data_IF_190785966252
#
_entry.id   IF_190785966252
#
_cell.length_a   1.000
_cell.length_b   1.000
_cell.length_c   1.000
_cell.angle_alpha   90.00
_cell.angle_beta   90.00
_cell.angle_gamma   90.00
#
_symmetry.space_group_name_H-M   'P 1'
#
loop_
_entity.id
_entity.type
_entity.pdbx_description
1 polymer ?
#
# COMPACT_ATOMS: atom_id res chain seq x y z
N UNK A 1 4.89 7.73 -15.40
CA UNK A 1 4.00 6.52 -15.76
C UNK A 1 4.23 6.26 -16.92
N UNK A 2 4.77 5.06 -17.19
CA UNK A 2 5.16 4.41 -18.32
C UNK A 2 4.08 3.54 -18.54
N UNK A 3 3.79 3.20 -20.13
CA UNK A 3 3.41 2.34 -21.31
C UNK A 3 4.54 2.57 -22.21
N UNK A 4 5.72 2.15 -21.94
CA UNK A 4 6.28 1.87 -22.96
C UNK A 4 5.51 0.38 -23.49
N UNK A 5 5.17 0.10 -24.61
CA UNK A 5 4.53 -1.14 -25.61
C UNK A 5 5.31 -2.05 -25.09
N UNK A 6 5.53 -2.87 -24.29
CA UNK A 6 6.18 -4.31 -24.51
C UNK A 6 6.37 -4.67 -22.49
N UNK A 7 6.40 -3.09 -21.93
CA UNK A 7 6.50 -3.68 -20.42
C UNK A 7 5.19 -4.09 -19.86
N UNK A 8 5.03 -5.33 -18.90
CA UNK A 8 3.83 -5.58 -18.24
C UNK A 8 3.77 -4.63 -17.26
N UNK A 9 2.42 -3.84 -17.25
CA UNK A 9 2.62 -2.48 -16.64
C UNK A 9 2.62 -3.69 -14.80
N UNK A 10 3.10 -3.08 -13.60
CA UNK A 10 3.06 -3.27 -12.59
C UNK A 10 1.67 -2.65 -12.24
N UNK A 11 1.23 -3.43 -11.55
CA UNK A 11 -0.34 -2.67 -11.12
C UNK A 11 -0.45 -3.07 -9.86
N UNK A 12 -0.50 -1.80 -9.05
CA UNK A 12 0.33 -1.35 -7.08
C UNK A 12 -0.59 0.52 -7.16
N UNK A 13 -0.77 -0.02 -5.71
CA UNK A 13 -0.93 1.35 -4.93
C UNK A 13 -0.11 1.88 -4.59
N UNK A 14 1.66 1.72 -4.99
CA UNK A 14 2.71 2.19 -4.29
C UNK A 14 2.60 3.48 -5.16
N UNK A 15 2.22 3.69 -6.35
CA UNK A 15 2.72 4.96 -7.14
C UNK A 15 1.49 6.30 -6.70
N UNK A 16 0.39 6.01 -6.60
CA UNK A 16 -0.81 6.46 -5.75
C UNK A 16 -0.41 7.16 -4.68
N UNK A 17 0.27 6.56 -3.32
CA UNK A 17 0.77 6.34 -2.48
C UNK A 17 2.00 7.62 -2.20
N UNK A 18 2.78 7.69 -3.19
CA UNK A 18 3.87 8.12 -3.39
C UNK A 18 3.63 9.64 -3.40
N UNK A 19 2.78 9.31 -5.04
CA UNK A 19 2.40 11.00 -5.25
C UNK A 19 1.09 11.76 -4.23
N UNK A 20 0.43 10.82 -3.78
CA UNK A 20 -0.66 11.87 -2.29
C UNK A 20 0.23 11.81 -1.09
N UNK A 21 1.13 11.35 -0.91
CA UNK A 21 2.02 11.54 0.12
C UNK A 21 3.28 12.71 -0.54
N UNK A 22 3.81 13.10 -1.41
CA UNK A 22 4.33 13.89 -1.55
C UNK A 22 3.37 15.39 -1.64
N UNK A 23 2.24 15.19 -2.80
CA UNK A 23 1.01 16.09 -2.00
C UNK A 23 0.91 16.55 -1.02
N UNK A 24 0.47 15.97 -0.12
CA UNK A 24 0.27 16.37 0.97
C UNK A 24 1.53 16.92 2.12
N UNK A 25 2.97 16.73 1.80
CA UNK A 25 3.69 16.76 3.12
C UNK A 25 4.85 17.53 2.36
N UNK A 26 4.75 17.79 0.90
CA UNK A 26 5.93 18.10 -0.02
C UNK A 26 7.25 17.13 0.41
N UNK A 27 6.99 16.14 0.47
CA UNK A 27 8.23 15.38 0.65
C UNK A 27 8.08 14.41 -0.63
N UNK A 28 9.62 14.52 -1.23
CA UNK A 28 10.02 13.41 -1.90
C UNK A 28 9.91 12.21 -1.50
N UNK A 29 9.49 11.04 -2.06
CA UNK A 29 9.58 9.58 -2.14
C UNK A 29 10.09 8.79 -2.40
N UNK A 30 10.58 7.71 -2.04
CA UNK A 30 12.02 6.89 -2.83
C UNK A 30 11.06 5.56 -2.19
N UNK A 31 10.03 4.43 -3.23
CA UNK A 31 9.71 3.70 -2.81
C UNK A 31 10.21 2.47 -2.99
N UNK A 32 10.64 1.26 -1.92
CA UNK A 32 11.11 0.14 -2.53
C UNK A 32 10.20 -1.25 -2.33
N UNK A 33 9.57 -1.54 -3.96
CA UNK A 33 9.04 -2.37 -4.25
C UNK A 33 9.56 -3.83 -4.01
N UNK A 34 9.41 -4.60 -2.77
CA UNK A 34 9.56 -5.81 -2.13
C UNK A 34 9.18 -6.81 -2.55
N UNK A 35 7.67 -6.50 -3.45
CA UNK A 35 6.50 -7.67 -3.62
C UNK A 35 6.83 -8.65 -4.03
N UNK A 36 6.45 -9.81 -3.72
CA UNK A 36 6.16 -11.14 -4.58
C UNK A 36 4.61 -11.91 -4.41
N UNK A 37 4.41 -11.74 -5.79
CA UNK A 37 3.12 -12.75 -6.07
C UNK A 37 2.89 -13.51 -5.63
N UNK A 38 1.69 -14.45 -5.10
CA UNK A 38 1.33 -16.00 -4.66
C UNK A 38 2.30 -16.25 -3.22
N UNK A 39 2.63 -15.74 -2.92
CA UNK A 39 3.08 -15.91 -1.75
C UNK A 39 2.16 -16.41 -0.07
N UNK A 40 2.62 -17.03 0.76
CA UNK A 40 2.21 -17.03 1.58
C UNK A 40 3.05 -16.10 3.37
N UNK A 41 2.48 -15.43 4.02
CA UNK A 41 3.18 -14.58 5.13
C UNK A 41 3.67 -15.96 5.71
N UNK A 42 4.45 -16.81 5.74
CA UNK A 42 5.36 -17.88 6.18
C UNK A 42 6.19 -17.93 5.27
N UNK A 43 6.25 -17.21 4.18
CA UNK A 43 7.52 -17.11 3.35
C UNK A 43 7.89 -16.06 3.69
N UNK A 44 7.74 -14.73 4.54
CA UNK A 44 7.98 -13.57 5.22
C UNK A 44 8.35 -12.99 6.27
N UNK A 45 8.55 -14.42 6.92
CA UNK A 45 9.52 -14.56 8.21
C UNK A 45 10.74 -14.50 8.35
N UNK A 46 11.74 -14.64 9.33
CA UNK A 46 13.07 -13.97 9.28
C UNK A 46 14.34 -15.29 8.67
N UNK A 47 13.55 -16.13 8.63
CA UNK A 47 13.73 -17.49 7.75
C UNK A 47 13.50 -17.74 6.42
N UNK A 48 12.56 -16.89 5.61
CA UNK A 48 12.09 -17.25 4.54
C UNK A 48 12.57 -16.23 3.57
N UNK A 49 12.83 -16.69 2.35
CA UNK A 49 13.57 -16.05 1.28
C UNK A 49 12.62 -14.71 0.53
N UNK A 50 11.81 -14.38 0.72
CA UNK A 50 10.64 -13.25 0.54
C UNK A 50 10.98 -12.09 1.43
N UNK A 51 11.50 -12.76 3.13
CA UNK A 51 11.75 -11.59 3.86
C UNK A 51 12.81 -11.40 3.35
N UNK A 52 14.09 -12.10 3.32
CA UNK A 52 15.74 -11.83 3.32
C UNK A 52 16.09 -11.07 1.92
N UNK A 53 14.87 -11.37 0.54
CA UNK A 53 15.09 -10.48 -0.03
C UNK A 53 14.91 -9.06 -0.12
N UNK A 54 13.40 -8.93 0.72
CA UNK A 54 13.36 -7.77 1.08
C UNK A 54 13.97 -6.62 1.85
N UNK A 55 14.17 -7.53 2.98
CA UNK A 55 15.45 -6.75 4.14
C UNK A 55 16.74 -6.29 2.95
N UNK A 56 17.34 -7.14 2.28
CA UNK A 56 18.69 -6.92 1.31
C UNK A 56 18.34 -6.06 0.46
N UNK A 57 17.33 -5.75 -0.42
CA UNK A 57 16.66 -4.83 -1.21
C UNK A 57 16.89 -3.64 -0.46
N UNK A 58 16.12 -3.41 0.89
CA UNK A 58 16.00 -1.99 1.56
C UNK A 58 17.18 -1.11 1.75
N UNK A 59 17.84 -2.28 2.44
CA UNK A 59 19.54 -2.23 2.80
C UNK A 59 20.03 -1.46 1.78
N UNK A 60 20.19 -1.88 0.57
CA UNK A 60 20.79 -1.26 -0.49
C UNK A 60 20.28 -0.36 -0.44
N UNK A 61 18.94 0.40 -0.75
CA UNK A 61 18.41 1.40 -1.41
C UNK A 61 18.75 2.48 0.09
N UNK A 62 19.01 1.97 1.38
CA UNK A 62 18.82 2.83 2.02
C UNK A 62 20.82 3.48 2.24
N UNK A 63 21.80 2.33 2.00
CA UNK A 63 22.93 2.79 1.76
C UNK A 63 23.08 3.82 0.58
N UNK A 64 22.60 3.47 -0.45
CA UNK A 64 22.58 4.92 -1.53
C UNK A 64 21.73 6.21 -0.99
N UNK A 65 20.75 5.80 -0.32
CA UNK A 65 19.84 7.38 0.34
C UNK A 65 20.65 8.11 1.65
N UNK A 66 21.73 6.80 2.34
CA UNK A 66 22.58 7.95 3.10
C UNK A 66 23.28 8.51 2.77
N UNK A 67 24.30 8.36 1.68
CA UNK A 67 25.24 9.12 0.43
C UNK A 67 24.30 10.23 0.38
N UNK A 68 23.33 10.22 -0.30
CA UNK A 68 22.52 11.40 -0.30
C UNK A 68 22.34 11.99 0.22
N UNK A 69 22.23 11.71 1.57
CA UNK A 69 22.05 12.85 2.78
C UNK A 69 22.95 13.02 3.23
N UNK A 70 24.26 12.54 2.93
CA UNK A 70 25.70 12.99 3.58
C UNK A 70 26.21 13.89 2.80
N UNK A 71 25.74 13.61 1.03
CA UNK A 71 26.25 15.15 0.36
C UNK A 71 25.14 15.96 0.49
N UNK A 72 24.07 16.05 1.46
CA UNK A 72 23.69 17.04 1.46
C UNK A 72 22.31 17.20 0.30
N UNK A 73 22.16 16.17 -0.45
CA UNK A 73 20.79 16.32 -1.49
C UNK A 73 19.08 16.08 -1.07
N UNK A 74 19.77 15.18 0.36
CA UNK A 74 18.24 15.14 1.05
C UNK A 74 18.19 15.23 2.80
N UNK A 75 17.40 15.24 3.27
CA UNK A 75 16.94 15.04 4.26
C UNK A 75 15.84 13.75 4.69
N UNK A 76 16.48 12.49 5.17
CA UNK A 76 15.29 11.41 5.70
C UNK A 76 14.36 12.31 7.08
N UNK A 77 13.27 11.58 6.56
CA UNK A 77 11.52 12.78 7.86
C UNK A 77 11.20 11.15 7.92
N UNK A 78 11.00 9.96 7.30
CA UNK A 78 10.57 8.64 7.66
C UNK A 78 10.49 7.71 7.23
N UNK A 79 10.74 6.54 7.30
CA UNK A 79 11.05 5.30 7.19
C UNK A 79 9.93 4.35 8.05
N UNK A 80 9.38 3.71 6.96
CA UNK A 80 8.70 2.50 7.22
C UNK A 80 8.09 1.45 6.18
N UNK A 81 6.89 0.97 6.63
CA UNK A 81 6.31 -0.47 5.47
C UNK A 81 5.02 -0.22 5.26
N UNK A 82 4.42 -0.66 4.50
CA UNK A 82 2.95 -0.63 3.85
C UNK A 82 2.74 -2.12 3.33
N UNK A 83 2.45 -2.73 3.96
CA UNK A 83 1.71 -4.13 3.79
C UNK A 83 0.54 -4.31 3.53
N UNK A 84 0.40 -5.28 2.02
CA UNK A 84 -0.82 -6.21 1.31
C UNK A 84 -0.73 -7.33 0.99
N UNK A 85 -1.16 -8.46 1.97
CA UNK A 85 -0.91 -9.86 1.87
C UNK A 85 -2.27 -10.12 2.34
N UNK A 86 -2.09 -11.59 2.24
CA UNK A 86 -3.32 -12.24 3.03
C UNK A 86 -4.21 -13.27 2.35
N UNK A 87 -3.87 -13.29 0.83
CA UNK A 87 -4.85 -13.80 -0.16
C UNK A 87 -4.84 -15.27 -0.10
N UNK A 88 -3.69 -15.92 -0.11
CA UNK A 88 -3.09 -16.89 -0.08
C UNK A 88 -2.63 -17.38 1.24
N UNK A 89 -3.35 -17.01 2.16
CA UNK A 89 -3.48 -17.59 3.74
C UNK A 89 -5.13 -17.30 4.01
N UNK A 90 -5.88 -16.92 3.47
CA UNK A 90 -7.34 -17.22 3.71
C UNK A 90 -7.79 -18.35 4.46
N UNK A 91 -7.36 -19.35 4.79
CA UNK A 91 -7.98 -20.53 5.60
C UNK A 91 -6.79 -20.06 6.54
N UNK A 92 -5.92 -19.35 6.84
CA UNK A 92 -5.21 -19.72 8.26
C UNK A 92 -6.10 -19.01 9.11
N UNK A 93 -5.87 -19.38 10.31
CA UNK A 93 -6.91 -18.71 11.58
C UNK A 93 -6.15 -17.21 11.92
N UNK A 94 -7.12 -16.39 12.67
CA UNK A 94 -6.25 -15.21 12.98
C UNK A 94 -5.20 -15.33 13.57
N UNK A 95 -5.19 -15.90 14.29
CA UNK A 95 -3.69 -15.79 15.72
C UNK A 95 -2.72 -16.67 15.18
N UNK A 96 -2.94 -17.44 13.77
CA UNK A 96 -1.84 -18.44 13.51
C UNK A 96 -1.03 -17.05 12.23
N UNK A 97 -2.02 -16.31 11.75
CA UNK A 97 -1.51 -14.92 11.00
C UNK A 97 -0.82 -13.86 11.42
N UNK A 98 -1.52 -13.85 12.68
CA UNK A 98 -0.86 -12.61 14.07
C UNK A 98 0.64 -13.49 14.04
N UNK A 99 0.47 -14.38 14.21
CA UNK A 99 1.83 -14.64 15.13
C UNK A 99 2.75 -15.20 14.02
N UNK A 100 2.82 -14.85 12.69
CA UNK A 100 3.76 -14.91 11.18
C UNK A 100 3.94 -13.77 11.08
N UNK A 101 2.93 -12.75 10.98
CA UNK A 101 3.08 -10.80 10.82
C UNK A 101 4.13 -10.27 11.99
N UNK A 102 3.70 -11.02 13.47
CA UNK A 102 4.25 -10.25 14.43
C UNK A 102 6.28 -10.76 14.25
N UNK A 103 6.11 -11.71 13.46
CA UNK A 103 7.75 -12.36 13.55
C UNK A 103 8.72 -11.63 12.35
N UNK A 104 7.28 -11.72 11.30
CA UNK A 104 7.96 -10.53 10.12
C UNK A 104 8.48 -9.26 10.31
N UNK A 105 7.38 -8.41 11.19
CA UNK A 105 7.35 -7.47 11.87
C UNK A 105 8.88 -7.03 12.68
N UNK A 106 9.03 -8.00 14.07
CA UNK A 106 9.73 -8.34 14.59
C UNK A 106 11.14 -8.53 14.24
N UNK A 107 11.48 -9.17 12.54
CA UNK A 107 12.49 -9.28 11.86
C UNK A 107 12.69 -8.39 10.99
N UNK A 108 12.07 -7.13 10.89
CA UNK A 108 12.17 -6.12 9.94
C UNK A 108 12.89 -5.31 11.01
N UNK A 109 11.98 -4.54 12.29
CA UNK A 109 12.44 -3.72 13.60
C UNK A 109 14.35 -4.37 13.40
N UNK A 110 14.03 -5.43 13.91
CA UNK A 110 15.83 -5.92 14.15
C UNK A 110 16.75 -5.97 13.50
N UNK A 111 16.35 -5.38 11.55
CA UNK A 111 17.57 -5.35 10.67
C UNK A 111 17.73 -4.10 9.90
N UNK A 112 16.43 -3.18 10.44
CA UNK A 112 15.29 -2.24 9.66
C UNK A 112 15.24 -1.01 10.80
N UNK A 113 16.37 0.00 10.70
CA UNK A 113 15.06 1.28 11.75
C UNK A 113 14.05 1.82 10.77
N UNK A 114 12.67 1.13 11.56
CA UNK A 114 11.24 1.58 10.85
C UNK A 114 10.48 2.35 11.86
N UNK A 115 9.65 3.47 11.48
CA UNK A 115 9.06 3.78 12.86
C UNK A 115 7.25 3.56 12.64
N UNK A 116 6.87 2.57 11.32
CA UNK A 116 5.36 2.17 11.19
C UNK A 116 5.70 1.12 10.37
N UNK A 117 4.46 0.64 11.00
CA UNK A 117 3.68 -0.45 9.61
C UNK A 117 2.02 -0.01 9.51
N UNK A 118 2.09 0.17 7.79
CA UNK A 118 0.46 0.94 7.43
C UNK A 118 0.34 -0.63 6.90
N UNK A 119 -0.99 -1.15 7.30
CA UNK A 119 -2.05 -2.04 6.97
C UNK A 119 -2.29 -1.79 6.05
N UNK A 120 -2.80 -2.44 4.99
CA UNK A 120 -3.82 -2.33 3.86
C UNK A 120 -4.93 -3.30 3.88
N UNK A 121 -6.20 -3.32 3.71
CA UNK A 121 -7.34 -4.44 4.15
C UNK A 121 -6.73 -5.53 2.66
N UNK A 122 -6.63 -6.69 3.10
CA UNK A 122 -6.46 -7.64 1.92
C UNK A 122 -7.86 -8.44 1.87
N UNK A 123 -7.81 -8.59 0.36
CA UNK A 123 -9.38 -9.08 -0.23
C UNK A 123 -9.33 -10.93 0.86
N UNK A 124 -10.41 -10.87 1.12
CA UNK A 124 -11.06 -12.28 1.55
C UNK A 124 -10.67 -13.10 0.01
N UNK A 125 -11.57 -13.38 -1.10
CA UNK A 125 -12.17 -13.99 -1.62
C UNK A 125 -10.67 -14.07 -2.76
N UNK A 126 -10.88 -15.02 -3.75
CA UNK A 126 -9.81 -15.14 -4.69
C UNK A 126 -10.58 -15.54 -6.04
N UNK A 127 -11.97 -14.79 -6.08
CA UNK A 127 -12.42 -15.35 -7.80
C UNK A 127 -13.10 -13.81 -7.83
N UNK A 128 -13.33 -13.62 -9.48
CA UNK A 128 -13.79 -12.28 -9.92
C UNK A 128 -15.28 -12.09 -9.35
N UNK A 129 -15.34 -10.66 -8.88
CA UNK A 129 -16.76 -10.45 -8.26
C UNK A 129 -17.20 -11.33 -6.79
N UNK A 130 -16.46 -11.60 -5.92
CA UNK A 130 -17.67 -12.52 -4.65
C UNK A 130 -17.61 -11.40 -3.79
N UNK A 131 -18.80 -11.42 -3.20
CA UNK A 131 -19.37 -11.01 -1.82
C UNK A 131 -18.77 -10.96 -0.47
N UNK A 132 -18.00 -12.86 -0.55
CA UNK A 132 -16.30 -13.42 -0.20
C UNK A 132 -15.64 -12.16 0.34
N UNK A 133 -15.22 -11.22 -0.54
CA UNK A 133 -13.69 -10.32 -0.77
C UNK A 133 -13.84 -10.10 0.42
N UNK A 134 -14.97 -9.32 1.26
CA UNK A 134 -15.66 -8.36 2.84
C UNK A 134 -15.41 -9.48 3.93
N UNK A 135 -15.68 -10.91 3.42
CA UNK A 135 -15.47 -11.92 4.69
C UNK A 135 -14.48 -11.68 5.54
N UNK A 136 -14.79 -11.75 7.33
CA UNK A 136 -13.86 -11.45 8.22
C UNK A 136 -12.76 -12.96 8.40
N UNK A 137 -12.10 -13.19 7.38
CA UNK A 137 -11.34 -14.27 7.68
C UNK A 137 -10.35 -14.00 8.49
N UNK A 138 -9.45 -15.16 8.53
CA UNK A 138 -8.15 -15.16 9.48
C UNK A 138 -7.29 -13.65 9.59
N UNK A 139 -6.72 -13.72 8.33
CA UNK A 139 -6.01 -12.43 7.69
C UNK A 139 -6.54 -11.46 7.85
N UNK A 140 -7.94 -10.83 7.59
CA UNK A 140 -8.26 -9.69 7.68
C UNK A 140 -9.08 -9.11 9.44
N UNK A 141 -9.12 -10.22 9.61
CA UNK A 141 -9.60 -10.24 11.35
C UNK A 141 -7.63 -10.20 12.28
N UNK A 142 -6.94 -10.64 11.99
CA UNK A 142 -5.66 -10.09 12.43
C UNK A 142 -5.39 -9.29 12.02
N UNK A 143 -5.57 -8.43 10.56
CA UNK A 143 -5.03 -6.99 10.24
C UNK A 143 -5.41 -6.04 11.01
N UNK A 144 -6.87 -6.40 11.87
CA UNK A 144 -7.86 -5.24 12.43
C UNK A 144 -7.06 -5.43 13.75
N UNK A 145 -6.82 -6.82 14.52
CA UNK A 145 -6.16 -7.02 15.86
C UNK A 145 -4.69 -6.01 16.18
N UNK A 146 -3.91 -6.34 14.76
CA UNK A 146 -2.52 -6.09 14.60
C UNK A 146 -2.87 -4.49 15.09
N UNK A 147 -3.33 -3.63 14.50
CA UNK A 147 -3.63 -2.06 14.54
C UNK A 147 -4.62 -1.85 15.37
N UNK A 148 -5.03 -2.60 16.45
CA UNK A 148 -5.52 -2.50 17.53
C UNK A 148 -4.86 -2.47 18.97
N UNK A 149 -3.99 -3.32 18.53
CA UNK A 149 -2.69 -4.01 19.37
C UNK A 149 -1.88 -3.07 19.78
N UNK A 150 -1.20 -2.61 18.66
CA UNK A 150 0.21 -2.09 18.52
C UNK A 150 0.03 -0.85 18.24
N UNK A 151 1.04 0.07 18.84
CA UNK A 151 1.00 1.52 18.92
C UNK A 151 2.25 2.02 17.68
N UNK A 152 2.30 1.03 16.74
CA UNK A 152 3.44 1.12 15.80
C UNK A 152 2.81 0.39 14.70
N UNK A 153 1.43 0.09 14.45
CA UNK A 153 0.94 -0.75 13.63
C UNK A 153 -0.38 -0.15 12.83
N UNK A 154 -0.26 0.46 12.21
CA UNK A 154 -1.77 1.35 11.90
C UNK A 154 -2.57 0.61 10.46
N UNK A 155 -4.31 0.55 11.00
CA UNK A 155 -4.74 0.06 9.48
C UNK A 155 -5.31 1.78 8.91
N UNK A 156 -4.51 1.47 7.74
CA UNK A 156 -4.19 2.71 6.82
C UNK A 156 -5.16 3.05 5.78
N UNK A 157 -5.79 1.66 5.10
CA UNK A 157 -6.70 1.59 4.20
C UNK A 157 -7.64 0.74 4.32
N UNK A 158 -8.93 1.06 4.32
CA UNK A 158 -10.05 -0.04 4.57
C UNK A 158 -10.81 -0.18 3.45
N UNK A 159 -10.61 1.22 2.19
CA UNK A 159 -11.97 2.00 1.17
C UNK A 159 -11.73 1.02 0.52
N UNK A 160 -11.44 -0.55 0.15
CA UNK A 160 -11.89 -1.60 -0.50
C UNK A 160 -13.03 -1.98 -0.12
N UNK A 161 -13.69 -2.18 1.15
CA UNK A 161 -14.67 -2.30 1.99
C UNK A 161 -15.72 -1.55 1.86
N UNK A 162 -15.62 -0.14 1.01
CA UNK A 162 -16.60 0.54 -0.01
C UNK A 162 -17.07 -0.18 -1.74
N UNK A 163 -16.23 -1.46 -1.80
CA UNK A 163 -16.58 -1.67 -3.43
C UNK A 163 -17.15 -2.99 -2.97
N UNK A 164 -18.39 -3.47 -2.45
CA UNK A 164 -18.84 -4.14 -2.53
C UNK A 164 -20.03 -4.86 -3.79
N UNK A 165 -20.97 -4.34 -4.80
CA UNK A 165 -21.57 -4.10 -5.44
C UNK A 165 -21.40 -2.71 -6.42
N UNK A 166 -22.14 -3.06 -7.81
CA UNK A 166 -21.52 -1.86 -8.81
C UNK A 166 -22.59 -0.58 -7.60
N UNK A 167 -23.53 -1.09 -7.39
CA UNK A 167 -24.02 0.42 -6.23
C UNK A 167 -23.05 1.50 -5.37
N UNK A 168 -22.49 0.56 -4.58
CA UNK A 168 -21.59 0.80 -3.99
C UNK A 168 -20.63 1.33 -4.50
N UNK A 169 -19.61 0.83 -5.30
CA UNK A 169 -18.83 1.60 -6.25
C UNK A 169 -19.34 2.85 -6.60
N UNK A 170 -20.52 2.85 -7.56
CA UNK A 170 -20.75 4.14 -8.43
C UNK A 170 -21.06 5.15 -7.15
N UNK A 171 -21.72 4.95 -6.09
CA UNK A 171 -21.77 5.52 -5.25
C UNK A 171 -20.66 6.33 -3.99
N UNK A 172 -19.42 5.46 -4.19
CA UNK A 172 -18.23 6.07 -3.77
C UNK A 172 -17.10 7.02 -4.60
N UNK A 173 -17.37 6.39 -5.85
CA UNK A 173 -16.45 7.81 -7.00
C UNK A 173 -17.42 8.55 -6.99
N UNK A 174 -19.05 8.75 -7.22
CA UNK A 174 -19.56 9.66 -7.41
C UNK A 174 -19.61 10.77 -6.18
N UNK A 175 -19.90 10.13 -5.02
CA UNK A 175 -18.86 11.55 -3.78
C UNK A 175 -17.49 11.46 -3.91
N UNK A 176 -16.75 10.80 -4.18
CA UNK A 176 -15.15 10.94 -3.82
C UNK A 176 -14.79 12.16 -5.33
N UNK A 177 -15.54 12.55 -6.03
CA UNK A 177 -15.07 12.76 -7.67
C UNK A 177 -16.24 14.02 -7.69
N UNK A 178 -15.97 15.48 -7.71
CA UNK A 178 -17.43 15.97 -8.34
C UNK A 178 -17.15 15.98 -9.91
N UNK A 179 -16.28 15.71 -10.89
CA UNK A 179 -16.80 15.82 -12.29
C UNK A 179 -15.75 14.77 -12.60
N UNK A 180 -15.57 14.50 -14.04
CA UNK A 180 -14.52 13.85 -14.64
C UNK A 180 -13.10 14.70 -15.00
N UNK A 181 -13.19 15.93 -15.00
CA UNK A 181 -11.91 16.78 -14.73
C UNK A 181 -11.66 16.70 -13.12
N UNK A 182 -12.55 16.80 -11.97
CA UNK A 182 -11.80 16.57 -10.58
C UNK A 182 -11.32 14.81 -10.84
N UNK A 183 -11.84 13.83 -11.28
CA UNK A 183 -11.22 12.74 -11.63
C UNK A 183 -9.79 12.67 -11.87
N UNK A 184 -9.94 12.77 -13.80
CA UNK A 184 -8.47 13.11 -14.17
C UNK A 184 -7.51 13.89 -13.13
N UNK A 185 -7.56 14.90 -12.81
CA UNK A 185 -6.34 15.65 -11.52
C UNK A 185 -6.25 15.08 -10.67
N UNK A 186 -6.80 13.94 -9.78
CA UNK A 186 -7.03 13.27 -8.97
C UNK A 186 -5.95 11.79 -9.01
N UNK A 187 -6.43 11.70 -10.35
CA UNK A 187 -5.93 10.20 -10.68
C UNK A 187 -5.30 10.44 -12.08
N UNK A 188 -4.04 11.01 -12.32
CA UNK A 188 -3.27 11.44 -13.40
C UNK A 188 -2.90 10.24 -14.17
N UNK A 189 -3.82 9.64 -15.59
CA UNK A 189 -3.44 8.88 -16.23
C UNK A 189 -2.73 8.91 -17.87
N UNK A 190 -2.03 8.02 -18.21
CA UNK A 190 -1.70 8.83 -19.55
C UNK A 190 -2.82 8.58 -20.59
N UNK A 191 -3.76 7.64 -20.11
CA UNK A 191 -4.86 7.64 -21.09
C UNK A 191 -6.27 8.60 -20.38
N UNK A 192 -6.09 9.40 -21.54
CA UNK A 192 -7.12 10.74 -21.12
C UNK A 192 -8.78 10.26 -21.17
N UNK A 193 -9.00 8.82 -21.79
CA UNK A 193 -10.52 8.45 -21.99
C UNK A 193 -10.78 7.36 -20.95
N UNK A 194 -10.31 7.57 -19.84
CA UNK A 194 -10.36 6.62 -18.69
C UNK A 194 -11.47 7.24 -17.81
N UNK A 195 -12.92 6.48 -17.37
CA UNK A 195 -14.18 7.33 -16.98
C UNK A 195 -13.88 7.06 -15.60
N UNK A 196 -14.61 7.24 -14.67
CA UNK A 196 -15.03 7.71 -13.60
C UNK A 196 -15.57 6.03 -13.14
N UNK A 197 -15.18 4.97 -12.22
CA UNK A 197 -15.41 3.68 -12.22
C UNK A 197 -16.78 4.03 -11.50
N UNK A 198 -17.63 2.66 -12.10
CA UNK A 198 -19.26 2.38 -11.83
C UNK A 198 -19.41 1.21 -11.75
N UNK A 199 -18.43 0.31 -11.72
CA UNK A 199 -18.63 -1.00 -11.22
C UNK A 199 -18.09 -1.88 -10.70
N UNK A 200 -17.94 -2.53 -9.83
CA UNK A 200 -17.42 -3.41 -9.16
C UNK A 200 -15.90 -3.90 -10.27
N UNK A 201 -16.30 -4.58 -11.56
CA UNK A 201 -15.38 -5.13 -12.38
C UNK A 201 -14.48 -4.29 -13.05
N UNK A 202 -14.41 -2.29 -12.66
CA UNK A 202 -13.59 -1.17 -13.07
C UNK A 202 -12.42 -0.90 -12.00
N UNK A 203 -12.73 -1.77 -10.72
CA UNK A 203 -11.76 -1.41 -10.14
C UNK A 203 -11.37 -2.35 -9.23
N UNK A 204 -11.94 -3.94 -9.60
CA UNK A 204 -11.58 -5.24 -9.48
C UNK A 204 -12.25 -6.46 -10.54
N UNK A 205 -11.21 -6.40 -11.55
CA UNK A 205 -11.65 -7.43 -12.84
C UNK A 205 -11.48 -8.49 -12.29
N UNK A 206 -10.37 -9.08 -11.53
CA UNK A 206 -9.82 -10.38 -11.19
C UNK A 206 -9.35 -10.71 -9.44
N UNK A 207 -8.91 -11.36 -9.46
CA UNK A 207 -8.49 -11.57 -7.64
C UNK A 207 -7.47 -10.45 -7.11
N UNK A 208 -7.33 -9.45 -8.33
CA UNK A 208 -6.26 -8.69 -7.64
C UNK A 208 -7.07 -7.12 -7.94
N UNK A 209 -6.86 -5.81 -7.73
CA UNK A 209 -7.43 -4.40 -7.69
C UNK A 209 -6.86 -4.31 -8.97
N UNK A 210 -7.88 -3.62 -9.84
CA UNK A 210 -6.95 -2.86 -11.03
C UNK A 210 -6.63 -1.50 -10.72
N UNK A 211 -5.99 -0.93 -11.86
CA UNK A 211 -4.90 0.30 -11.26
C UNK A 211 -5.85 1.20 -10.71
N UNK A 212 -7.09 1.50 -11.48
CA UNK A 212 -8.17 2.54 -10.52
C UNK A 212 -8.66 1.85 -9.17
N UNK A 213 -8.41 0.78 -8.35
CA UNK A 213 -8.80 0.59 -7.26
C UNK A 213 -7.44 0.41 -6.73
N UNK A 214 -6.61 0.15 -7.21
CA UNK A 214 -5.12 0.99 -6.25
C UNK A 214 -4.71 2.04 -6.06
N UNK A 215 -4.95 3.24 -7.10
CA UNK A 215 -4.94 4.43 -6.52
C UNK A 215 -5.70 4.75 -5.34
N UNK A 216 -6.95 4.23 -5.36
CA UNK A 216 -8.25 4.73 -4.22
C UNK A 216 -7.47 4.11 -2.91
N UNK A 217 -6.92 2.97 -2.93
CA UNK A 217 -5.82 2.14 -2.13
C UNK A 217 -5.06 3.38 -1.74
N UNK A 218 -4.11 3.18 -2.50
CA UNK A 218 -2.61 4.19 -2.16
C UNK A 218 -3.17 5.95 -1.94
N UNK A 219 -3.81 6.42 -2.50
CA UNK A 219 -4.41 7.51 -1.82
C UNK A 219 -5.21 7.71 -0.29
N UNK A 220 -6.36 6.64 0.02
CA UNK A 220 -6.19 6.46 1.47
C UNK A 220 -5.51 6.15 2.44
N UNK A 221 -4.44 5.09 1.60
CA UNK A 221 -2.85 4.84 2.95
C UNK A 221 -2.34 6.20 3.19
N UNK A 222 -1.87 7.05 1.67
CA UNK A 222 -0.97 8.48 2.00
C UNK A 222 -1.78 9.19 3.37
N UNK A 223 -3.47 9.34 3.20
CA UNK A 223 -4.23 10.16 3.24
C UNK A 223 -3.81 10.00 5.33
N UNK A 224 -4.56 8.95 5.13
CA UNK A 224 -4.24 8.01 6.93
C UNK A 224 -3.12 8.03 7.63
N UNK A 225 -1.93 7.55 6.71
CA UNK A 225 -0.52 7.76 7.72
C UNK A 225 0.01 8.86 7.95
N UNK A 226 -0.07 9.84 6.77
CA UNK A 226 0.28 11.46 7.23
C UNK A 226 0.07 12.13 8.03
N UNK A 227 -1.76 11.51 8.09
CA UNK A 227 -2.52 12.11 9.49
C UNK A 227 -1.58 11.73 10.46
N UNK A 228 -1.68 10.16 10.81
CA UNK A 228 -1.03 9.61 11.96
C UNK A 228 0.43 10.16 12.19
N UNK A 229 1.26 10.46 11.23
CA UNK A 229 2.62 10.87 11.42
C UNK A 229 2.12 12.60 12.09
N UNK A 230 0.92 13.02 12.41
CA UNK A 230 0.81 14.59 12.99
C UNK A 230 0.78 15.86 11.77
N UNK A 231 0.95 14.88 10.49
CA UNK A 231 1.40 16.53 9.25
C UNK A 231 -0.02 17.46 9.53
N UNK A 232 -0.60 17.81 10.32
CA UNK A 232 -1.60 18.43 10.85
C UNK A 232 -0.67 19.94 10.48
N UNK A 233 -0.95 20.72 9.54
CA UNK A 233 -0.38 22.39 9.56
C UNK A 233 1.00 22.33 9.18
N UNK A 234 1.75 22.15 7.93
CA UNK A 234 3.43 22.60 8.16
C UNK A 234 3.10 23.32 6.82
N UNK A 235 2.34 24.27 6.38
CA UNK A 235 2.44 24.96 5.34
C UNK A 235 3.91 26.04 6.10
N UNK A 236 4.95 26.00 5.22
CA UNK A 236 6.33 26.65 5.30
C UNK A 236 7.54 25.65 6.24
N UNK A 237 7.98 25.24 5.53
CA UNK A 237 9.64 25.69 4.90
C UNK A 237 10.08 24.46 4.09
N UNK A 238 10.45 25.36 2.95
CA UNK A 238 11.60 24.77 1.85
C UNK A 238 12.98 24.84 2.48
N UNK A 239 13.03 23.48 2.26
CA UNK A 239 14.08 22.43 1.42
C UNK A 239 13.55 20.72 1.96
N UNK A 240 13.93 20.26 0.72
CA UNK A 240 13.52 19.30 0.20
C UNK A 240 13.75 17.86 1.41
N UNK A 241 12.93 17.03 1.25
CA UNK A 241 12.88 16.00 2.40
C UNK A 241 12.37 14.51 2.11
N UNK A 242 12.49 13.74 2.45
CA UNK A 242 12.59 12.29 1.77
C UNK A 242 11.88 11.49 2.37
N UNK A 243 11.11 10.85 1.87
CA UNK A 243 10.53 9.71 2.70
C UNK A 243 11.32 8.23 2.07
N UNK A 244 11.43 7.00 2.41
CA UNK A 244 11.40 5.56 2.56
C UNK A 244 10.82 4.49 2.55
N UNK A 245 9.66 4.28 1.68
CA UNK A 245 8.43 3.11 1.92
C UNK A 245 9.51 2.08 1.36
N UNK A 246 8.75 1.01 2.34
CA UNK A 246 9.22 -0.76 2.28
C UNK A 246 7.83 -1.08 1.46
N UNK A 247 7.75 -1.79 0.37
CA UNK A 247 6.57 -2.20 -0.15
C UNK A 247 6.44 -3.98 -0.06
N UNK A 248 5.44 -4.60 0.88
CA UNK A 248 4.86 -6.31 0.75
C UNK A 248 3.95 -6.43 0.79
N UNK A 249 4.02 -6.78 -0.78
CA UNK A 249 2.79 -6.69 -1.02
C UNK A 249 2.69 -8.24 -2.24
N UNK A 250 2.00 -8.94 -2.16
CA UNK A 250 1.48 -10.11 -2.98
C UNK A 250 1.09 -9.54 -4.84
N UNK A 251 1.87 -8.96 -5.39
CA UNK A 251 1.54 -8.63 -6.88
C UNK A 251 1.91 -9.33 -7.51
N UNK A 252 1.59 -10.02 -8.56
CA UNK A 252 2.09 -10.92 -10.12
C UNK A 252 1.90 -12.41 -10.28
N UNK A 253 1.31 -12.68 -10.66
CA UNK A 253 1.14 -13.62 -12.29
C UNK A 253 0.18 -12.52 -13.09
#
# INVERSE_FOLDING_TARGET
MTTAKGACSKLGFDSSLAYNWTKQTNEKVWIINAAEGNTSITSWIPTGNNFKQAVALYQQAAEVLQKECHLGHYYLKHKGYFFLQGENDKKMSSLAYKNYFLQMHKGLENQLTLEFAGLLTVRAGMNKTCTKDFKMNGPRTAQKQLAKENNNIYMVSTISDLWTDDKSVANYFKKAYKSINDYHIKNPMSDKNVKIPSTVNDVHSTIHYDQLGYNEIGREAAKNMTSILHYKNTAKRQKLSLYLDFLLTSLHD
#
